data_IF_897385845124
#
_entry.id   IF_897385845124
#
_cell.length_a   1.000
_cell.length_b   1.000
_cell.length_c   1.000
_cell.angle_alpha   90.00
_cell.angle_beta   90.00
_cell.angle_gamma   90.00
#
_symmetry.space_group_name_H-M   'P 1'
#
loop_
_entity.id
_entity.type
_entity.pdbx_description
1 polymer ?
#
# COMPACT_ATOMS: atom_id res chain seq x y z
N UNK A 1 -0.57 -9.93 24.17
CA UNK A 1 -0.50 -11.33 22.86
C UNK A 1 -0.88 -12.11 23.60
N UNK A 2 -2.40 -12.73 23.61
CA UNK A 2 -2.72 -13.98 24.07
C UNK A 2 -3.00 -15.15 23.12
N UNK A 3 -3.09 -15.01 21.96
CA UNK A 3 -2.65 -15.98 21.00
C UNK A 3 -2.71 -15.28 19.37
N UNK A 4 -1.86 -15.95 18.52
CA UNK A 4 -1.61 -15.90 17.46
C UNK A 4 -2.23 -16.98 16.31
N UNK A 5 -3.11 -16.11 15.07
CA UNK A 5 -3.37 -17.29 14.27
C UNK A 5 -2.99 -16.83 12.63
N UNK A 6 -2.11 -17.73 12.38
CA UNK A 6 -1.65 -17.14 11.45
C UNK A 6 -2.38 -18.48 10.21
N UNK A 7 -2.82 -17.62 8.83
CA UNK A 7 -3.05 -17.99 7.89
C UNK A 7 -2.29 -17.78 6.81
N UNK A 8 -1.66 -19.20 6.37
CA UNK A 8 -0.72 -19.20 5.30
C UNK A 8 -1.55 -19.76 3.86
N UNK A 9 -1.99 -18.51 2.94
CA UNK A 9 -2.38 -18.79 1.72
C UNK A 9 -1.02 -19.41 0.48
N UNK A 10 -1.74 -20.46 -0.01
CA UNK A 10 -0.54 -21.19 -1.17
C UNK A 10 -0.70 -19.91 -2.45
N UNK A 11 0.21 -20.03 -3.22
CA UNK A 11 0.74 -19.78 -4.32
C UNK A 11 -0.91 -20.15 -5.03
N UNK A 12 -1.51 -19.01 -5.94
CA UNK A 12 -2.36 -18.82 -6.72
C UNK A 12 -3.55 -17.84 -7.11
N UNK A 13 -4.98 -18.47 -7.43
CA UNK A 13 -5.82 -17.21 -7.66
C UNK A 13 -6.54 -18.08 -7.02
N UNK A 14 -7.25 -16.95 -5.93
CA UNK A 14 -8.83 -17.30 -5.17
C UNK A 14 -9.72 -16.60 -5.64
N UNK A 15 -10.65 -17.14 -6.24
CA UNK A 15 -12.28 -16.64 -6.80
C UNK A 15 -13.11 -16.53 -5.91
N UNK A 16 -14.11 -16.33 -5.46
CA UNK A 16 -15.34 -16.50 -4.69
C UNK A 16 -15.98 -16.89 -5.32
N UNK A 17 -15.79 -18.26 -5.50
CA UNK A 17 -17.12 -18.88 -6.58
C UNK A 17 -18.45 -19.04 -5.74
N UNK A 18 -17.98 -19.11 -4.75
CA UNK A 18 -19.19 -19.46 -3.76
C UNK A 18 -19.62 -18.12 -2.66
N UNK A 19 -19.89 -16.87 -3.30
CA UNK A 19 -20.20 -15.73 -2.62
C UNK A 19 -19.80 -15.31 -1.37
N UNK A 20 -19.09 -15.59 -0.67
CA UNK A 20 -18.58 -15.23 0.45
C UNK A 20 -17.12 -14.15 0.25
N UNK A 21 -17.43 -12.51 0.92
CA UNK A 21 -16.45 -12.06 0.78
C UNK A 21 -15.01 -12.59 2.00
N UNK A 22 -13.71 -12.80 1.74
CA UNK A 22 -12.49 -12.36 2.42
C UNK A 22 -13.07 -11.33 3.50
N UNK A 23 -13.57 -11.83 4.50
CA UNK A 23 -13.55 -11.10 5.93
C UNK A 23 -12.64 -11.53 7.01
N UNK A 24 -12.27 -10.89 7.55
CA UNK A 24 -11.28 -10.85 8.81
C UNK A 24 -11.78 -10.09 10.24
N UNK A 25 -12.28 -10.58 10.99
CA UNK A 25 -12.95 -10.26 11.90
C UNK A 25 -12.71 -10.63 13.44
N UNK A 26 -11.54 -10.14 14.40
CA UNK A 26 -11.03 -10.96 15.34
C UNK A 26 -12.01 -11.03 16.48
N UNK A 27 -12.42 -12.05 17.40
CA UNK A 27 -13.32 -11.59 18.22
C UNK A 27 -12.46 -12.22 19.38
N UNK A 28 -12.39 -11.69 20.50
CA UNK A 28 -11.83 -11.50 21.50
C UNK A 28 -10.54 -9.88 21.48
N UNK A 29 -9.95 -9.81 22.91
CA UNK A 29 -8.92 -9.09 23.07
C UNK A 29 -7.85 -9.79 22.49
N UNK A 30 -6.44 -8.80 22.70
CA UNK A 30 -4.98 -9.73 22.59
C UNK A 30 -4.84 -10.55 21.43
N UNK A 31 -5.63 -10.35 20.35
CA UNK A 31 -5.58 -11.14 19.25
C UNK A 31 -4.27 -10.69 17.99
N UNK A 32 -3.35 -11.47 17.89
CA UNK A 32 -2.77 -11.56 16.63
C UNK A 32 -3.16 -12.38 15.46
N UNK A 33 -3.94 -11.95 14.29
CA UNK A 33 -4.26 -12.94 12.97
C UNK A 33 -3.10 -12.33 11.79
N UNK A 34 -2.15 -13.04 11.60
CA UNK A 34 -1.61 -12.90 10.09
C UNK A 34 -2.26 -13.87 8.94
N UNK A 35 -2.22 -12.93 7.94
CA UNK A 35 -2.81 -13.25 6.70
C UNK A 35 -1.43 -13.21 5.84
N UNK A 36 -0.67 -14.08 5.06
CA UNK A 36 0.31 -14.37 4.35
C UNK A 36 -0.14 -15.14 2.91
N UNK A 37 0.63 -14.69 1.91
CA UNK A 37 0.49 -15.27 0.84
C UNK A 37 1.93 -15.92 1.05
N UNK A 38 1.91 -16.48 -0.82
CA UNK A 38 3.44 -16.60 -0.97
C UNK A 38 3.84 -18.28 -1.13
N UNK A 39 2.80 -18.89 0.02
CA UNK A 39 3.20 -20.03 0.42
C UNK A 39 3.33 -21.74 -0.75
N UNK A 40 4.11 -22.54 -0.63
CA UNK A 40 4.61 -23.39 -1.35
C UNK A 40 4.68 -24.65 -0.74
N UNK A 41 4.66 -25.75 -1.12
CA UNK A 41 4.65 -27.17 -0.62
C UNK A 41 4.18 -28.54 -1.19
N UNK A 42 5.39 -29.65 -0.78
CA UNK A 42 4.53 -31.35 -1.53
C UNK A 42 2.85 -31.15 -0.43
N UNK A 43 2.30 -31.85 -0.87
CA UNK A 43 0.96 -32.59 -0.23
C UNK A 43 -0.06 -31.46 -0.10
N UNK A 44 0.13 -30.34 -0.44
CA UNK A 44 -0.58 -28.85 -0.16
C UNK A 44 -0.14 -28.40 0.95
N UNK A 45 1.01 -28.81 1.45
CA UNK A 45 1.46 -28.16 2.86
C UNK A 45 2.01 -26.38 2.47
N UNK A 46 2.16 -25.99 3.68
CA UNK A 46 2.65 -24.41 2.99
C UNK A 46 4.12 -24.50 4.02
N UNK A 47 5.11 -25.04 3.49
CA UNK A 47 6.30 -24.99 4.14
C UNK A 47 7.58 -24.41 3.49
N UNK A 48 7.56 -23.64 1.85
CA UNK A 48 8.28 -22.94 1.65
C UNK A 48 7.30 -21.68 1.34
N UNK A 49 8.26 -20.32 1.30
CA UNK A 49 7.92 -19.29 0.94
C UNK A 49 8.59 -18.25 0.11
N UNK A 50 7.25 -17.39 -0.75
CA UNK A 50 8.36 -16.73 -2.25
C UNK A 50 7.68 -15.56 -1.33
N UNK A 51 8.51 -14.64 -1.36
CA UNK A 51 8.30 -13.11 -0.92
C UNK A 51 7.53 -12.09 -2.28
N UNK A 52 6.65 -12.89 -3.09
CA UNK A 52 5.95 -11.73 -4.35
C UNK A 52 4.87 -11.99 -4.07
N UNK A 53 4.02 -10.69 -4.08
CA UNK A 53 2.79 -10.50 -3.60
C UNK A 53 1.60 -11.11 -5.08
N UNK A 54 2.47 -11.00 -6.40
CA UNK A 54 1.84 -11.32 -7.30
C UNK A 54 1.81 -12.79 -7.33
N UNK A 55 1.89 -14.05 -6.56
CA UNK A 55 1.94 -15.18 -6.07
C UNK A 55 0.87 -15.92 -5.88
N UNK A 56 0.25 -14.89 -4.46
CA UNK A 56 -0.91 -14.95 -4.04
C UNK A 56 -2.34 -13.85 -4.45
N UNK A 57 -3.28 -14.30 -5.29
CA UNK A 57 -4.09 -13.07 -6.04
C UNK A 57 -5.82 -13.62 -5.10
N UNK A 58 -6.07 -12.79 -4.22
CA UNK A 58 -7.64 -12.45 -4.01
C UNK A 58 -8.55 -11.88 -4.82
N UNK A 59 -9.39 -12.89 -5.18
CA UNK A 59 -9.98 -12.22 -6.17
C UNK A 59 -11.40 -11.79 -5.74
N UNK A 60 -12.31 -10.25 -5.64
CA UNK A 60 -13.41 -10.01 -5.34
C UNK A 60 -14.82 -10.42 -6.38
N UNK A 61 -15.57 -9.82 -6.19
CA UNK A 61 -17.25 -10.57 -6.71
C UNK A 61 -17.51 -9.19 -7.42
N UNK A 62 -18.88 -9.31 -8.46
CA UNK A 62 -19.33 -8.20 -8.55
C UNK A 62 -19.87 -7.04 -7.03
N UNK A 63 -20.45 -8.51 -6.38
CA UNK A 63 -20.81 -7.68 -4.89
C UNK A 63 -20.30 -7.47 -3.40
N UNK A 64 -19.02 -7.87 -3.53
CA UNK A 64 -18.03 -8.38 -2.61
C UNK A 64 -16.77 -7.78 -2.59
N UNK A 65 -15.92 -6.90 -2.21
CA UNK A 65 -14.54 -6.81 -1.98
C UNK A 65 -13.54 -8.04 -2.02
N UNK A 66 -12.68 -7.70 -2.38
CA UNK A 66 -11.49 -8.87 -2.42
C UNK A 66 -11.39 -9.51 -0.66
N UNK A 67 -10.64 -8.53 -0.23
CA UNK A 67 -10.51 -8.58 1.30
C UNK A 67 -11.03 -7.61 1.89
N UNK A 68 -11.96 -7.83 3.30
CA UNK A 68 -11.87 -6.54 4.18
C UNK A 68 -11.61 -6.98 5.29
N UNK A 69 -11.50 -6.56 6.03
CA UNK A 69 -11.07 -6.33 7.71
C UNK A 69 -11.62 -5.76 8.50
N UNK A 70 -11.55 -5.68 9.87
CA UNK A 70 -12.60 -5.07 10.57
C UNK A 70 -12.25 -5.52 12.05
N UNK A 71 -11.55 -4.52 12.73
CA UNK A 71 -10.87 -4.38 14.36
C UNK A 71 -12.18 -3.22 14.62
N UNK A 72 -12.96 -4.04 15.74
CA UNK A 72 -13.89 -3.00 16.60
C UNK A 72 -13.38 -3.85 18.00
N UNK A 73 -14.22 -2.97 18.97
CA UNK A 73 -14.16 -3.27 20.58
C UNK A 73 -15.78 -3.15 20.74
N UNK A 74 -15.50 -4.54 20.39
CA UNK A 74 -16.57 -5.38 21.56
C UNK A 74 -16.29 -5.49 23.04
N UNK A 75 -16.87 -5.05 23.84
CA UNK A 75 -16.97 -4.86 25.39
C UNK A 75 -15.80 -4.97 26.27
N UNK A 76 -15.15 -3.87 25.44
CA UNK A 76 -13.94 -3.85 26.33
C UNK A 76 -12.78 -4.78 25.64
N UNK A 77 -12.26 -5.21 24.56
CA UNK A 77 -11.81 -5.78 23.69
C UNK A 77 -10.96 -4.44 23.13
N UNK A 78 -9.26 -4.93 23.41
CA UNK A 78 -8.14 -4.00 22.88
C UNK A 78 -7.33 -4.93 22.64
N UNK A 79 -6.44 -4.22 22.24
CA UNK A 79 -5.09 -4.45 21.82
C UNK A 79 -4.59 -5.53 20.32
N UNK A 80 -6.24 -5.93 19.59
CA UNK A 80 -6.24 -6.93 18.55
C UNK A 80 -5.24 -6.40 17.38
N UNK A 81 -4.35 -7.34 16.25
CA UNK A 81 -3.92 -6.30 15.39
C UNK A 81 -3.87 -7.71 14.31
N UNK A 82 -4.53 -7.13 12.82
CA UNK A 82 -4.26 -7.54 11.69
C UNK A 82 -2.73 -7.48 10.87
N UNK A 83 -2.15 -8.18 10.58
CA UNK A 83 -1.07 -8.36 9.96
C UNK A 83 -1.53 -9.15 8.25
N UNK A 84 -0.98 -8.30 7.19
CA UNK A 84 -1.62 -8.60 6.36
C UNK A 84 -0.09 -8.44 5.25
N UNK A 85 -0.06 -9.55 4.57
CA UNK A 85 1.63 -9.89 3.60
C UNK A 85 1.36 -10.54 2.48
N UNK A 86 2.40 -10.44 1.52
CA UNK A 86 2.59 -10.80 0.37
C UNK A 86 1.34 -11.10 -0.56
N UNK A 87 0.22 -10.33 -0.70
CA UNK A 87 -1.03 -10.27 -1.08
C UNK A 87 -1.31 -9.64 -2.30
N UNK A 88 -1.62 -10.23 -3.50
CA UNK A 88 -2.10 -9.42 -4.40
C UNK A 88 -3.73 -9.34 -4.52
N UNK A 89 -4.37 -8.30 -4.87
CA UNK A 89 -6.14 -7.98 -4.79
C UNK A 89 -6.51 -7.50 -6.34
N UNK A 90 -7.46 -8.70 -6.60
CA UNK A 90 -8.00 -7.51 -7.97
C UNK A 90 -9.50 -7.64 -8.03
N UNK A 91 -10.51 -6.80 -8.21
CA UNK A 91 -11.93 -7.16 -8.35
C UNK A 91 -12.58 -5.99 -9.46
N UNK A 92 -12.09 -6.41 -11.13
CA UNK A 92 -12.79 -5.81 -12.07
C UNK A 92 -14.33 -5.61 -12.55
N UNK A 93 -14.60 -6.64 -11.13
CA UNK A 93 -16.21 -6.88 -11.89
C UNK A 93 -16.96 -6.22 -10.76
N UNK A 94 -16.33 -5.35 -10.15
CA UNK A 94 -17.54 -4.63 -8.90
C UNK A 94 -18.32 -3.70 -9.05
N UNK A 95 -19.66 -3.68 -8.72
CA UNK A 95 -20.64 -2.83 -9.11
C UNK A 95 -21.66 -2.69 -7.71
N UNK A 96 -21.47 -2.84 -6.59
CA UNK A 96 -21.99 -2.42 -5.18
C UNK A 96 -21.05 -1.15 -5.32
N UNK A 97 -22.09 -0.08 -4.73
CA UNK A 97 -22.12 1.08 -3.75
C UNK A 97 -21.72 1.41 -2.74
N UNK A 98 -19.99 1.04 -2.64
CA UNK A 98 -19.21 0.72 -1.44
C UNK A 98 -17.96 1.27 -1.70
N UNK A 99 -17.48 1.72 -0.61
CA UNK A 99 -16.47 2.01 -0.50
C UNK A 99 -14.61 0.76 -0.21
N UNK A 100 -14.53 0.71 -1.00
CA UNK A 100 -13.45 0.09 -1.68
C UNK A 100 -13.89 -1.80 -2.27
N UNK A 101 -13.35 -1.69 -3.95
CA UNK A 101 -13.53 -2.65 -4.42
C UNK A 101 -12.40 -4.42 -4.03
N UNK A 102 -11.20 -3.57 -3.41
CA UNK A 102 -10.15 -4.68 -3.78
C UNK A 102 -9.71 -4.62 -2.49
N UNK A 103 -9.41 -4.14 -1.27
CA UNK A 103 -8.59 -3.98 -0.16
C UNK A 103 -10.03 -2.82 0.68
N UNK A 104 -10.14 -3.52 2.03
CA UNK A 104 -11.26 -2.78 2.78
C UNK A 104 -10.55 -3.22 4.38
N UNK A 105 -10.14 -1.56 5.18
CA UNK A 105 -9.89 -2.16 6.43
C UNK A 105 -10.54 -0.74 7.16
N UNK A 106 -10.87 -1.17 8.32
CA UNK A 106 -11.50 -0.58 9.53
C UNK A 106 -10.86 -0.87 11.01
N UNK A 107 -10.32 0.14 11.56
CA UNK A 107 -9.41 -0.16 12.47
C UNK A 107 -9.74 0.91 13.82
N UNK A 108 -10.54 0.50 14.97
CA UNK A 108 -11.55 0.71 16.10
C UNK A 108 -10.04 1.30 17.00
N UNK A 109 -10.12 2.56 18.09
CA UNK A 109 -9.30 3.05 19.00
C UNK A 109 -8.86 1.20 20.00
N UNK A 110 -7.36 1.50 19.92
CA UNK A 110 -7.06 0.34 21.18
C UNK A 110 -6.41 -0.84 20.31
N UNK A 111 -6.91 -0.93 18.48
CA UNK A 111 -5.99 -1.77 17.87
C UNK A 111 -5.11 -1.29 16.65
N UNK A 112 -4.50 -2.17 16.35
CA UNK A 112 -3.38 -2.33 14.73
C UNK A 112 -3.54 -2.79 13.66
N UNK A 113 -3.18 -2.54 12.68
CA UNK A 113 -3.22 -2.90 11.63
C UNK A 113 -2.07 -3.03 10.61
N UNK A 114 -1.09 -3.65 10.57
CA UNK A 114 0.24 -3.80 9.60
C UNK A 114 -0.50 -4.26 8.26
N UNK A 115 0.19 -3.74 7.00
CA UNK A 115 0.28 -4.07 5.17
C UNK A 115 1.52 -3.86 5.04
N UNK A 116 2.14 -5.22 4.55
CA UNK A 116 3.36 -5.06 3.83
C UNK A 116 3.80 -5.90 2.49
N UNK A 117 3.99 -5.38 1.53
CA UNK A 117 3.84 -6.16 -0.04
C UNK A 117 2.89 -6.56 -0.18
N UNK A 118 1.97 -5.70 -0.50
CA UNK A 118 0.60 -5.28 -0.92
C UNK A 118 0.56 -4.87 -2.77
N UNK A 119 -0.39 -5.49 -3.55
CA UNK A 119 -0.22 -5.34 -4.93
C UNK A 119 -2.19 -5.05 -5.10
N UNK A 120 -2.59 -3.88 -5.46
CA UNK A 120 -3.62 -3.87 -6.18
C UNK A 120 -3.80 -3.53 -7.26
N UNK A 121 -4.81 -4.37 -7.92
CA UNK A 121 -4.50 -3.66 -9.83
C UNK A 121 -6.28 -4.41 -10.15
N UNK A 122 -6.54 -3.44 -11.35
CA UNK A 122 -7.88 -3.84 -12.20
C UNK A 122 -8.85 -3.96 -10.89
N UNK A 123 -8.79 -2.71 -9.97
CA UNK A 123 -9.90 -2.42 -8.84
C UNK A 123 -10.62 -1.54 -9.11
N UNK A 124 -12.03 -1.88 -9.89
CA UNK A 124 -13.04 -0.98 -10.44
C UNK A 124 -14.64 -1.04 -9.56
N UNK A 125 -14.77 0.28 -8.99
CA UNK A 125 -15.83 0.63 -8.01
C UNK A 125 -16.93 1.91 -9.06
N UNK A 126 -17.38 1.62 -10.30
CA UNK A 126 -17.67 2.42 -10.93
C UNK A 126 -19.03 3.05 -10.07
N UNK A 127 -19.40 2.68 -9.23
CA UNK A 127 -20.57 3.77 -8.28
C UNK A 127 -20.50 3.62 -7.27
N UNK A 128 -19.22 3.34 -6.86
CA UNK A 128 -18.41 3.54 -5.06
C UNK A 128 -17.90 4.46 -5.39
N UNK A 129 -17.37 5.43 -4.35
CA UNK A 129 -16.26 6.11 -3.47
C UNK A 129 -15.09 5.98 -3.92
N UNK A 130 -14.80 4.55 -3.55
CA UNK A 130 -13.48 4.24 -3.87
C UNK A 130 -12.64 2.72 -4.18
N UNK A 131 -12.15 2.54 -4.79
CA UNK A 131 -11.37 1.25 -5.72
C UNK A 131 -10.45 0.28 -4.95
N UNK A 132 -9.37 0.89 -5.01
CA UNK A 132 -8.27 -0.22 -4.75
C UNK A 132 -7.81 -0.50 -3.64
N UNK A 133 -7.82 0.39 -2.66
CA UNK A 133 -7.40 0.31 -1.11
C UNK A 133 -8.05 1.42 -0.35
N UNK A 134 -8.89 1.37 1.02
CA UNK A 134 -9.54 2.23 1.65
C UNK A 134 -10.03 1.66 3.04
N UNK A 135 -9.19 2.76 3.85
CA UNK A 135 -8.29 2.47 5.23
C UNK A 135 -9.17 3.41 6.26
N UNK A 136 -10.09 2.80 7.38
CA UNK A 136 -10.91 3.61 7.82
C UNK A 136 -9.72 3.56 9.23
N UNK A 137 -8.95 4.55 9.65
CA UNK A 137 -8.57 4.08 10.88
C UNK A 137 -8.66 5.39 11.69
N UNK A 138 -9.04 4.33 13.58
CA UNK A 138 -9.35 5.37 14.74
C UNK A 138 -8.37 4.64 15.50
N UNK A 139 -7.47 3.77 15.62
CA UNK A 139 -6.31 3.18 16.18
C UNK A 139 -4.99 3.65 15.14
N UNK A 140 -4.35 2.45 15.57
CA UNK A 140 -2.55 2.26 14.55
C UNK A 140 -2.62 1.61 13.24
N UNK A 141 -2.17 2.57 12.50
CA UNK A 141 -2.08 1.67 11.00
C UNK A 141 -0.69 1.61 10.74
N UNK A 142 0.18 0.79 10.32
CA UNK A 142 1.26 0.66 9.73
C UNK A 142 1.41 0.02 8.00
N UNK A 143 1.25 0.41 7.13
CA UNK A 143 0.95 0.48 5.52
C UNK A 143 2.77 0.77 4.72
N UNK A 144 3.21 -0.59 4.40
CA UNK A 144 4.28 -0.55 3.42
C UNK A 144 4.40 -1.29 2.19
N UNK A 145 5.53 -0.75 1.49
CA UNK A 145 5.98 -1.55 0.42
C UNK A 145 4.22 -1.74 -0.56
N UNK A 146 3.58 -0.81 -0.34
CA UNK A 146 2.41 -1.37 -1.31
C UNK A 146 2.22 -0.20 -2.86
N UNK A 147 1.67 -1.18 -3.87
CA UNK A 147 1.54 -1.15 -4.99
C UNK A 147 0.17 -0.81 -5.56
N UNK A 148 -0.18 0.21 -6.19
CA UNK A 148 -1.43 0.20 -6.82
C UNK A 148 -1.40 0.89 -7.94
N UNK A 149 -2.59 0.08 -8.71
CA UNK A 149 -2.41 0.42 -10.17
C UNK A 149 -4.00 0.40 -10.69
N UNK A 150 -4.32 1.12 -11.98
CA UNK A 150 -5.73 0.65 -13.43
C UNK A 150 -6.18 0.50 -12.00
N UNK A 151 -6.71 1.53 -11.25
CA UNK A 151 -7.99 1.67 -10.16
C UNK A 151 -8.89 2.56 -10.65
N UNK A 152 -10.61 2.55 -10.74
CA UNK A 152 -11.32 3.63 -11.27
C UNK A 152 -12.27 3.79 -10.43
N UNK A 153 -12.70 4.72 -9.39
CA UNK A 153 -13.98 5.18 -8.55
C UNK A 153 -14.65 6.53 -9.25
N UNK A 154 -15.51 6.17 -8.46
CA UNK A 154 -16.31 7.61 -8.43
C UNK A 154 -15.41 9.25 -7.65
N UNK A 155 -14.59 8.70 -6.64
CA UNK A 155 -13.90 9.83 -5.98
C UNK A 155 -12.61 9.41 -5.75
N UNK A 156 -12.13 8.10 -5.86
CA UNK A 156 -10.56 7.59 -6.09
C UNK A 156 -10.27 6.20 -6.24
N UNK A 157 -10.00 6.11 -7.30
CA UNK A 157 -9.27 4.77 -8.06
C UNK A 157 -8.32 4.22 -7.48
N UNK A 158 -7.46 4.75 -6.64
CA UNK A 158 -5.93 4.75 -6.23
C UNK A 158 -6.34 3.73 -4.36
N UNK A 159 -5.44 4.67 -3.80
CA UNK A 159 -5.78 4.12 -2.36
C UNK A 159 -6.53 5.65 -1.19
N UNK A 160 -6.82 5.35 -0.26
CA UNK A 160 -7.18 6.23 0.43
C UNK A 160 -7.21 5.55 2.31
N UNK A 161 -6.64 6.42 2.39
CA UNK A 161 -6.61 6.41 4.58
C UNK A 161 -7.19 7.48 4.92
N UNK A 162 -7.86 7.37 5.67
CA UNK A 162 -9.02 8.57 6.66
C UNK A 162 -7.87 7.92 8.17
N UNK A 163 -7.40 9.03 8.63
CA UNK A 163 -7.15 8.91 10.35
C UNK A 163 -8.13 9.87 10.97
N UNK A 164 -8.68 9.55 12.31
CA UNK A 164 -9.83 10.04 13.38
C UNK A 164 -9.34 10.61 14.20
N UNK A 165 -9.35 11.06 15.42
CA UNK A 165 -9.27 11.72 16.35
C UNK A 165 -8.62 10.57 17.17
N UNK A 166 -6.96 10.99 17.63
CA UNK A 166 -6.18 10.03 18.49
C UNK A 166 -5.23 8.76 17.17
N UNK A 167 -6.05 9.49 16.50
CA UNK A 167 -5.58 7.68 15.40
C UNK A 167 -4.05 8.27 14.44
N UNK A 168 -3.06 6.94 14.66
CA UNK A 168 -1.42 7.28 14.09
C UNK A 168 -1.59 6.44 12.56
N UNK A 169 -1.32 6.91 11.71
CA UNK A 169 -1.09 6.28 10.71
C UNK A 169 0.22 6.43 10.28
N UNK A 170 1.09 5.61 9.61
CA UNK A 170 2.46 5.48 9.09
C UNK A 170 2.57 4.37 7.61
N UNK A 171 2.32 5.31 6.75
CA UNK A 171 2.76 4.99 5.43
C UNK A 171 3.76 5.15 5.05
N UNK A 172 4.54 4.33 4.25
CA UNK A 172 6.33 4.30 4.03
C UNK A 172 6.08 2.92 2.25
N UNK A 173 7.08 3.86 1.45
CA UNK A 173 7.26 3.11 0.22
C UNK A 173 6.13 2.30 -0.47
N UNK A 174 5.01 3.44 -0.66
CA UNK A 174 3.98 3.33 -1.40
C UNK A 174 4.09 4.07 -2.81
N UNK A 175 3.83 2.94 -4.33
CA UNK A 175 3.85 3.81 -5.38
C UNK A 175 2.43 3.41 -5.90
N UNK A 176 1.77 4.47 -6.65
CA UNK A 176 0.09 4.62 -7.16
C UNK A 176 0.16 5.28 -8.87
N UNK A 177 0.07 4.35 -9.78
CA UNK A 177 0.20 5.06 -10.70
C UNK A 177 -1.39 4.87 -11.62
N UNK A 178 -1.94 5.21 -12.90
CA UNK A 178 -2.75 4.70 -13.41
C UNK A 178 -3.94 4.71 -12.88
N UNK A 179 -4.46 5.33 -12.00
CA UNK A 179 -5.86 5.50 -11.20
C UNK A 179 -6.77 6.65 -11.60
N UNK A 180 -7.85 6.41 -11.27
CA UNK A 180 -9.04 7.69 -12.29
C UNK A 180 -10.29 7.78 -11.24
N UNK A 181 -10.37 9.05 -11.15
CA UNK A 181 -11.72 9.31 -10.26
C UNK A 181 -12.58 9.86 -11.45
N UNK A 182 -14.02 9.83 -11.40
CA UNK A 182 -14.95 10.07 -12.70
C UNK A 182 -16.00 10.52 -11.78
N UNK A 183 -16.29 10.45 -10.55
CA UNK A 183 -17.52 11.89 -10.29
C UNK A 183 -17.31 13.05 -10.05
N UNK A 184 -18.20 14.29 -10.16
CA UNK A 184 -18.00 15.30 -10.18
C UNK A 184 -17.65 15.67 -8.89
N UNK A 185 -16.69 17.08 -9.01
CA UNK A 185 -16.29 17.38 -7.87
C UNK A 185 -14.84 16.74 -6.81
N UNK A 186 -14.98 15.93 -7.12
CA UNK A 186 -13.86 14.97 -6.40
C UNK A 186 -12.20 15.37 -6.89
N UNK A 187 -11.34 15.69 -6.05
CA UNK A 187 -10.03 15.99 -6.94
C UNK A 187 -8.91 15.11 -6.78
N UNK A 188 -8.87 13.62 -6.09
CA UNK A 188 -8.23 12.82 -6.17
C UNK A 188 -8.47 11.82 -6.74
N UNK A 189 -7.54 11.19 -7.85
CA UNK A 189 -7.54 9.85 -8.13
C UNK A 189 -6.45 8.89 -7.68
N UNK A 190 -5.12 9.54 -7.56
CA UNK A 190 -4.08 8.47 -6.59
C UNK A 190 -3.88 8.22 -5.32
N UNK A 191 -3.37 9.21 -4.58
CA UNK A 191 -3.75 8.87 -2.77
C UNK A 191 -4.25 10.20 -2.56
N UNK A 192 -5.22 9.71 -1.61
CA UNK A 192 -6.37 10.82 -0.88
C UNK A 192 -5.81 10.69 0.92
N UNK A 193 -5.67 11.13 1.29
CA UNK A 193 -5.46 11.46 3.05
C UNK A 193 -6.23 12.18 3.86
N UNK A 194 -7.12 11.48 4.49
CA UNK A 194 -7.73 12.56 5.49
C UNK A 194 -7.63 12.43 6.85
N UNK A 195 -7.46 13.61 7.30
CA UNK A 195 -7.22 13.62 8.94
C UNK A 195 -8.59 14.42 9.44
N UNK A 196 -9.47 13.53 10.89
CA UNK A 196 -10.24 14.62 11.88
C UNK A 196 -9.55 14.73 13.08
N UNK A 197 -9.94 15.94 13.46
CA UNK A 197 -9.45 16.10 14.39
C UNK A 197 -7.90 16.66 14.99
N UNK A 198 -7.40 15.72 15.70
CA UNK A 198 -5.68 15.35 15.89
C UNK A 198 -5.29 13.90 15.73
N UNK A 199 -6.14 13.62 14.62
CA UNK A 199 -5.70 12.48 13.75
C UNK A 199 -4.20 12.82 12.68
N UNK A 200 -3.14 11.73 13.02
CA UNK A 200 -1.98 12.04 12.31
C UNK A 200 -1.87 11.19 11.03
N UNK A 201 -1.33 11.31 9.90
CA UNK A 201 -0.55 10.71 8.81
C UNK A 201 0.53 10.90 8.46
N UNK A 202 1.43 10.04 8.30
CA UNK A 202 3.13 9.79 7.64
C UNK A 202 3.10 9.17 6.73
N UNK A 203 3.33 9.84 5.51
CA UNK A 203 3.94 9.39 3.90
C UNK A 203 5.11 9.76 3.89
N UNK A 204 5.95 8.69 3.82
CA UNK A 204 7.37 8.53 3.56
C UNK A 204 7.77 8.06 2.09
N UNK A 205 8.61 8.12 1.55
CA UNK A 205 9.88 7.41 0.27
C UNK A 205 8.16 7.26 -0.51
N UNK A 206 7.22 7.73 -1.14
CA UNK A 206 6.40 7.14 -1.97
C UNK A 206 6.00 7.98 -3.15
N UNK A 207 5.24 7.23 -4.15
CA UNK A 207 5.49 8.11 -5.15
C UNK A 207 3.63 7.60 -5.98
N UNK A 208 3.24 8.84 -5.86
CA UNK A 208 1.49 9.11 -6.72
C UNK A 208 1.74 9.95 -7.66
N UNK A 209 1.77 9.21 -9.06
CA UNK A 209 1.98 9.47 -10.51
C UNK A 209 1.53 9.37 -11.30
N UNK A 210 0.70 10.06 -12.62
CA UNK A 210 0.29 9.86 -14.20
C UNK A 210 -0.98 8.68 -13.83
N UNK A 211 -1.78 9.18 -12.95
CA UNK A 211 -3.10 9.24 -12.72
C UNK A 211 -4.11 9.71 -13.39
N UNK A 212 -5.06 10.38 -13.41
CA UNK A 212 -6.08 10.91 -14.04
C UNK A 212 -5.49 11.73 -15.02
N UNK A 213 -5.95 11.66 -16.19
CA UNK A 213 -5.45 12.91 -17.34
C UNK A 213 -6.39 13.68 -17.43
N UNK A 214 -7.40 14.05 -16.27
CA UNK A 214 -8.19 15.41 -16.33
C UNK A 214 -7.05 15.87 -14.84
N UNK A 215 -6.62 17.34 -15.38
CA UNK A 215 -5.78 18.40 -14.69
C UNK A 215 -6.21 18.66 -13.73
N UNK A 216 -7.93 18.59 -13.26
CA UNK A 216 -8.46 19.18 -12.26
C UNK A 216 -7.90 18.09 -11.34
N UNK A 217 -8.28 16.64 -11.79
CA UNK A 217 -8.17 15.80 -10.76
C UNK A 217 -6.68 15.58 -10.63
N UNK A 218 -6.23 15.58 -9.12
CA UNK A 218 -4.73 15.49 -8.34
C UNK A 218 -4.42 13.83 -7.98
N UNK A 219 -3.04 14.07 -8.31
CA UNK A 219 -2.32 12.81 -8.19
C UNK A 219 -2.10 12.41 -6.34
N UNK A 220 -2.27 13.59 -5.72
CA UNK A 220 -2.49 13.67 -4.15
C UNK A 220 -3.71 14.70 -3.60
N UNK A 221 -4.56 14.28 -2.59
CA UNK A 221 -5.63 14.67 -2.33
C UNK A 221 -5.48 14.82 -1.09
N UNK A 222 -4.90 16.04 -0.05
CA UNK A 222 -4.92 16.02 1.20
C UNK A 222 -6.17 17.10 1.70
N UNK A 223 -6.69 15.99 2.80
CA UNK A 223 -7.84 17.57 3.81
C UNK A 223 -7.45 17.16 5.53
N UNK A 224 -7.32 18.06 5.76
CA UNK A 224 -7.01 18.12 7.55
C UNK A 224 -5.42 18.43 7.61
N UNK A 225 -5.00 18.98 8.85
CA UNK A 225 -4.08 19.80 9.47
C UNK A 225 -3.14 18.53 10.17
N UNK A 226 -3.70 17.33 9.94
CA UNK A 226 -2.41 16.31 10.58
C UNK A 226 -1.70 15.34 9.58
N UNK A 227 -1.34 15.91 8.60
CA UNK A 227 -0.49 14.66 7.42
C UNK A 227 0.47 15.77 7.16
N UNK A 228 1.55 14.99 7.07
CA UNK A 228 3.15 15.12 7.06
C UNK A 228 3.54 14.23 6.18
N UNK A 229 4.22 14.64 4.95
CA UNK A 229 4.95 14.08 3.67
C UNK A 229 6.15 14.19 3.85
N UNK A 230 7.09 13.15 3.41
CA UNK A 230 8.67 13.12 3.48
C UNK A 230 9.13 12.52 2.42
N UNK A 231 9.92 13.12 1.42
CA UNK A 231 10.55 12.51 -0.22
C UNK A 231 9.26 11.26 -0.54
N UNK A 232 8.35 12.32 -0.76
CA UNK A 232 6.62 12.55 -1.60
C UNK A 232 6.99 12.60 -3.07
N UNK A 233 7.06 12.06 -3.94
CA UNK A 233 7.16 12.28 -5.20
C UNK A 233 5.56 12.21 -5.74
N UNK A 234 5.02 13.56 -6.09
CA UNK A 234 3.43 13.59 -6.99
C UNK A 234 3.71 14.17 -8.17
N UNK A 235 2.79 13.97 -9.08
CA UNK A 235 2.07 14.69 -10.49
C UNK A 235 1.64 15.86 -10.08
N UNK A 236 0.67 16.12 -9.08
CA UNK A 236 0.08 16.51 -8.39
C UNK A 236 -0.23 17.07 -7.32
N UNK A 237 -0.52 17.88 -6.99
CA UNK A 237 -1.32 18.24 -5.53
C UNK A 237 -2.52 19.03 -4.88
N UNK A 238 -3.14 18.34 -4.11
CA UNK A 238 -4.40 19.27 -3.79
C UNK A 238 -4.41 19.48 -2.01
N UNK A 239 -4.52 20.44 -1.78
CA UNK A 239 -4.85 20.62 -0.09
C UNK A 239 -3.13 21.15 0.51
N UNK A 240 -3.06 21.33 2.35
CA UNK A 240 -1.86 21.98 2.32
C UNK A 240 -1.61 20.99 3.56
N UNK A 241 -0.73 19.78 3.66
CA UNK A 241 -0.21 19.31 4.69
C UNK A 241 0.75 19.98 5.48
N UNK A 242 0.80 19.59 6.69
CA UNK A 242 1.78 20.02 8.19
C UNK A 242 2.79 20.17 7.61
N UNK A 243 3.48 19.14 7.09
CA UNK A 243 4.83 19.07 6.32
C UNK A 243 4.98 18.43 5.12
N UNK A 244 6.18 19.20 4.11
CA UNK A 244 6.51 18.86 2.69
C UNK A 244 7.54 18.27 2.66
N UNK A 245 8.33 17.46 3.42
CA UNK A 245 10.04 17.72 3.46
C UNK A 245 10.76 16.97 2.75
N UNK A 246 11.21 17.69 1.71
CA UNK A 246 11.79 17.37 0.24
C UNK A 246 10.64 16.66 -0.78
N UNK A 247 9.79 16.91 -1.29
CA UNK A 247 8.95 16.93 -2.47
C UNK A 247 9.84 16.53 -3.48
N UNK A 248 9.12 15.76 -4.13
CA UNK A 248 10.11 15.01 -5.91
C UNK A 248 8.24 15.69 -6.14
N UNK A 249 8.80 16.39 -7.56
CA UNK A 249 7.66 16.29 -8.66
C UNK A 249 8.42 15.78 -10.15
N UNK A 250 7.43 16.01 -11.23
CA UNK A 250 8.24 15.66 -12.71
C UNK A 250 8.34 14.15 -12.83
N UNK A 251 8.59 13.69 -13.67
CA UNK A 251 8.65 12.61 -14.52
C UNK A 251 9.40 11.62 -13.63
N UNK A 252 8.90 10.29 -12.97
CA UNK A 252 9.46 9.54 -11.59
C UNK A 252 10.69 9.01 -12.33
N UNK A 253 10.51 8.73 -13.82
CA UNK A 253 11.58 7.64 -14.39
C UNK A 253 11.19 6.51 -14.40
N UNK A 254 9.69 6.04 -14.67
CA UNK A 254 9.26 4.51 -14.47
C UNK A 254 9.93 3.78 -15.88
N UNK A 255 9.81 2.66 -15.99
CA UNK A 255 10.11 1.99 -16.88
C UNK A 255 8.95 1.71 -18.24
N UNK A 256 7.71 1.70 -17.55
CA UNK A 256 6.78 2.38 -18.69
C UNK A 256 5.23 2.59 -17.94
N UNK A 257 4.13 2.82 -18.55
CA UNK A 257 3.11 3.57 -17.82
C UNK A 257 2.66 2.30 -16.73
N UNK A 258 2.85 0.82 -17.04
CA UNK A 258 2.17 -0.44 -16.78
C UNK A 258 3.25 -1.03 -15.84
N UNK A 259 4.60 -0.40 -15.42
CA UNK A 259 5.93 -0.44 -15.33
C UNK A 259 6.39 0.31 -14.30
N UNK A 260 5.76 0.08 -12.65
CA UNK A 260 6.47 1.59 -12.00
C UNK A 260 8.06 1.21 -11.50
N UNK A 261 8.78 0.20 -11.76
CA UNK A 261 9.85 -0.13 -11.37
C UNK A 261 10.98 1.39 -11.95
N UNK A 262 11.94 1.81 -11.45
CA UNK A 262 12.53 2.98 -11.78
C UNK A 262 13.42 2.38 -12.53
N UNK A 263 13.92 3.54 -14.00
CA UNK A 263 14.67 3.45 -14.75
C UNK A 263 16.12 3.51 -14.34
N UNK A 264 17.24 3.32 -14.80
CA UNK A 264 18.70 2.98 -13.91
C UNK A 264 19.19 4.93 -14.05
N UNK A 265 18.42 6.01 -14.60
CA UNK A 265 18.61 7.00 -14.05
C UNK A 265 17.36 8.15 -13.61
N UNK A 266 16.40 7.45 -12.60
CA UNK A 266 15.51 7.96 -12.35
C UNK A 266 15.92 8.57 -10.85
N UNK A 267 15.50 9.78 -11.12
CA UNK A 267 15.96 10.67 -9.75
C UNK A 267 15.44 10.33 -8.20
N UNK A 268 14.72 9.20 -8.37
CA UNK A 268 14.07 8.74 -7.50
C UNK A 268 15.10 7.58 -6.61
N UNK A 269 15.97 6.75 -7.62
CA UNK A 269 16.91 6.00 -6.77
C UNK A 269 17.70 7.27 -5.63
N UNK A 270 17.97 5.52 -4.27
CA UNK A 270 18.59 6.46 -3.28
C UNK A 270 18.46 7.52 -3.19
N UNK A 271 17.16 8.27 -3.02
CA UNK A 271 17.03 9.28 -2.62
C UNK A 271 16.13 9.65 -1.24
N UNK A 272 14.90 8.29 -1.20
CA UNK A 272 14.64 7.90 0.21
C UNK A 272 15.09 8.48 1.42
N UNK A 273 14.55 8.77 2.68
CA UNK A 273 14.96 8.21 4.07
C UNK A 273 14.69 7.32 4.22
N UNK A 274 16.55 6.26 4.98
CA UNK A 274 16.47 5.34 5.66
C UNK A 274 15.53 4.69 6.87
N UNK A 275 14.98 5.71 7.61
CA UNK A 275 14.10 5.75 8.91
C UNK A 275 12.60 6.25 8.66
N UNK A 276 11.92 6.00 7.81
CA UNK A 276 11.08 6.34 7.53
C UNK A 276 9.84 6.11 9.01
N UNK A 277 8.91 6.67 8.99
CA UNK A 277 8.08 6.43 10.50
C UNK A 277 7.86 5.19 9.74
N UNK A 278 7.16 4.24 10.93
CA UNK A 278 6.29 2.70 10.84
C UNK A 278 7.54 1.89 10.00
N UNK A 279 9.09 2.47 9.51
CA UNK A 279 10.16 1.34 9.59
C UNK A 279 10.07 1.39 7.86
N UNK A 280 11.20 1.08 7.81
CA UNK A 280 11.31 0.74 6.09
C UNK A 280 10.90 -0.75 5.68
N UNK A 281 10.78 -2.06 6.67
CA UNK A 281 11.01 -3.34 6.31
C UNK A 281 12.04 -3.89 5.93
N UNK A 282 11.98 -5.08 5.41
CA UNK A 282 13.36 -5.53 4.79
C UNK A 282 13.09 -5.47 3.78
N UNK A 283 12.18 -5.99 3.07
CA UNK A 283 11.73 -6.30 1.64
C UNK A 283 11.07 -5.16 0.94
N UNK A 284 11.48 -5.57 -0.24
CA UNK A 284 10.65 -4.19 -1.24
C UNK A 284 9.55 -5.21 -1.94
N UNK A 285 8.65 -4.37 -2.84
CA UNK A 285 7.07 -4.46 -3.06
C UNK A 285 7.39 -6.08 -4.00
N UNK A 286 8.21 -6.44 -4.56
CA UNK A 286 9.08 -7.84 -5.37
C UNK A 286 9.56 -8.62 -4.20
N UNK A 287 9.75 -8.19 -2.96
CA UNK A 287 10.54 -9.34 -2.31
C UNK A 287 11.97 -9.48 -2.35
N UNK A 288 12.59 -7.95 -3.22
CA UNK A 288 14.13 -7.63 -2.99
C UNK A 288 14.41 -6.85 -1.72
N UNK A 289 15.79 -6.99 -1.45
CA UNK A 289 16.26 -6.64 -0.39
C UNK A 289 15.73 -4.64 -0.75
N UNK A 290 15.24 -4.17 0.77
CA UNK A 290 14.64 -2.78 0.62
C UNK A 290 15.73 -1.70 0.22
N UNK A 291 17.04 -2.24 1.03
CA UNK A 291 18.78 -1.05 0.93
C UNK A 291 19.35 -2.08 -0.49
N UNK A 292 19.52 -1.41 -1.77
CA UNK A 292 20.17 -2.19 -2.62
C UNK A 292 21.12 -1.42 -3.31
N UNK A 293 20.85 0.14 -3.05
CA UNK A 293 22.35 1.19 -2.88
C UNK A 293 22.76 2.16 -1.95
N UNK A 294 23.03 3.38 -2.10
CA UNK A 294 23.19 4.11 -0.78
C UNK A 294 21.81 4.59 0.15
N UNK A 295 20.97 4.56 -0.64
CA UNK A 295 19.45 5.16 0.34
C UNK A 295 18.48 4.30 -0.31
N UNK A 296 17.32 3.91 0.54
CA UNK A 296 16.23 3.76 0.07
C UNK A 296 15.67 4.40 -1.33
N UNK A 297 14.92 3.17 -2.43
CA UNK A 297 14.40 4.55 -3.29
C UNK A 297 13.09 5.12 -2.80
N UNK A 298 12.87 5.94 -3.59
CA UNK A 298 11.39 6.49 -3.34
C UNK A 298 10.32 5.75 -4.14
N UNK A 299 9.49 5.17 -3.56
CA UNK A 299 8.79 4.38 -4.26
C UNK A 299 8.24 2.77 -3.46
N UNK A 300 7.67 2.00 -4.20
CA UNK A 300 7.40 0.77 -4.03
C UNK A 300 8.41 -0.54 -3.71
N UNK A 301 9.22 -0.07 -5.19
CA UNK A 301 10.04 -1.03 -5.40
C UNK A 301 11.58 -0.32 -5.45
N UNK A 302 12.87 -1.31 -5.31
CA UNK A 302 14.11 -0.70 -5.49
C UNK A 302 14.69 -1.23 -6.59
N UNK A 303 15.30 -0.13 -7.22
CA UNK A 303 16.31 -0.24 -8.38
C UNK A 303 17.05 -1.56 -8.29
N UNK A 304 17.30 -1.89 -9.24
CA UNK A 304 18.60 -3.85 -9.00
C UNK A 304 19.53 -2.40 -9.33
N UNK A 305 20.68 -2.73 -8.62
CA UNK A 305 21.62 -1.99 -8.36
C UNK A 305 22.63 -2.40 -10.37
N UNK A 306 23.10 -0.83 -10.63
CA UNK A 306 23.33 -0.72 -11.92
C UNK A 306 24.75 -1.87 -11.88
N UNK A 307 25.52 -2.48 -13.00
CA UNK A 307 26.65 -2.58 -13.36
C UNK A 307 27.75 -1.84 -12.76
N UNK A 308 27.27 -0.79 -12.58
CA UNK A 308 28.04 0.23 -12.33
C UNK A 308 28.40 0.44 -10.75
N UNK A 309 27.50 0.13 -10.03
CA UNK A 309 27.58 0.02 -8.38
C UNK A 309 28.48 -1.48 -7.98
N UNK A 310 27.72 -2.76 -8.90
CA UNK A 310 28.63 -3.75 -8.54
C UNK A 310 29.98 -3.86 -9.07
N UNK A 311 30.60 -3.04 -9.68
CA UNK A 311 31.92 -2.91 -10.10
C UNK A 311 32.73 -1.95 -9.05
N UNK A 312 31.64 -1.12 -8.56
CA UNK A 312 33.18 -0.40 -7.42
C UNK A 312 32.60 -0.92 -6.12
N UNK A 313 31.66 -1.59 -5.31
CA UNK A 313 31.48 -2.79 -4.35
C UNK A 313 32.56 -3.29 -4.16
N UNK A 314 33.36 -3.75 -4.64
CA UNK A 314 34.43 -5.23 -3.94
C UNK A 314 35.76 -3.49 -3.96
N UNK A 315 35.67 -2.97 -4.29
CA UNK A 315 37.12 -1.63 -4.41
C UNK A 315 37.91 -2.00 -5.28
N UNK A 316 38.47 -0.98 -5.81
CA UNK A 316 40.29 -1.25 -6.74
C UNK A 316 41.07 -1.91 -5.94
N UNK A 317 40.97 -3.70 -6.23
CA UNK A 317 42.29 -4.14 -6.20
C UNK A 317 43.36 -3.41 -6.32
N UNK A 318 43.90 -2.79 -5.87
CA UNK A 318 45.08 -1.97 -6.23
C UNK A 318 46.46 -3.10 -6.38
N UNK A 319 46.76 -3.35 -8.03
CA UNK A 319 47.60 -4.25 -8.35
C UNK A 319 49.14 -4.09 -7.70
N UNK A 320 49.21 -4.67 -6.53
CA UNK A 320 50.29 -4.77 -5.91
C UNK A 320 51.64 -4.84 -6.79
N UNK A 321 52.31 -4.24 -7.63
CA UNK A 321 53.81 -4.13 -8.45
C UNK A 321 54.77 -4.80 -6.78
#
# INVERSE_FOLDING_TARGET
>A
MDSTFSIRLREGVYTNSHALSYDIVPRGSKRLIELSGGWSGANLSCQSKRFDPALTTLVGTANRVALGFSLHSLLGQDDNLVYLIDLSFTNPGFTQEANGACLRGSIESGHSASLDRIHAHDCFAPFGSHASVNLSNRGTLTARNIYVRDGAALNNGGLRVDAYAGAIAHLAQITVTGTQSSGDGWLGSGITLITFGNGLIHLSNSVTWGNDADADTQDLWINGAGVVLTRVHYGSIEGSPAGNIAPGTGDPGFVSVDDARLRPHSPLIDSGTDSPQGGAGTFDADGGARVQGAAIDVGAFEAAPTPDDLIFRDGFQAGVD
#
